data_IF_155539653026
#
_entry.id   IF_155539653026
#
_cell.length_a   1.000
_cell.length_b   1.000
_cell.length_c   1.000
_cell.angle_alpha   90.00
_cell.angle_beta   90.00
_cell.angle_gamma   90.00
#
_symmetry.space_group_name_H-M   'P 1'
#
loop_
_entity.id
_entity.type
_entity.pdbx_description
1 polymer ?
#
# COMPACT_ATOMS: atom_id res chain seq x y z
N UNK A 1 1.12 0.30 -23.61
CA UNK A 1 1.98 -0.71 -23.80
C UNK A 1 3.38 0.08 -24.34
N UNK A 2 3.87 1.57 -24.07
CA UNK A 2 4.53 1.91 -24.80
C UNK A 2 5.70 1.88 -24.00
N UNK A 3 5.89 1.22 -22.84
CA UNK A 3 7.21 1.62 -21.69
C UNK A 3 7.78 -0.17 -21.76
N UNK A 4 7.46 -1.29 -22.52
CA UNK A 4 7.35 -2.69 -22.67
C UNK A 4 6.96 -3.26 -20.94
N UNK A 5 6.59 -2.47 -20.16
CA UNK A 5 5.85 -2.98 -18.70
C UNK A 5 4.98 -4.05 -18.84
N UNK A 6 4.49 -4.73 -18.05
CA UNK A 6 3.17 -5.85 -17.89
C UNK A 6 2.02 -4.56 -17.00
N UNK A 7 0.84 -4.58 -17.56
CA UNK A 7 0.26 -3.25 -17.05
C UNK A 7 -0.65 -3.52 -15.81
N UNK A 8 -0.30 -5.01 -15.90
CA UNK A 8 -0.95 -5.90 -14.50
C UNK A 8 0.30 -5.31 -13.07
N UNK A 9 0.84 -5.16 -13.16
CA UNK A 9 2.10 -5.74 -12.51
C UNK A 9 2.31 -3.92 -11.93
N UNK A 10 2.21 -2.86 -13.04
CA UNK A 10 2.10 -1.46 -12.98
C UNK A 10 0.60 -1.29 -11.78
N UNK A 11 -0.16 -1.96 -12.25
CA UNK A 11 -1.26 -1.53 -11.66
C UNK A 11 -1.63 -1.90 -9.80
N UNK A 12 -0.88 -3.06 -9.92
CA UNK A 12 -0.64 -3.77 -8.30
C UNK A 12 -0.05 -2.93 -7.77
N UNK A 13 1.40 -2.46 -8.30
CA UNK A 13 2.23 -1.23 -7.51
C UNK A 13 1.56 0.02 -7.28
N UNK A 14 0.63 0.66 -8.49
CA UNK A 14 -0.49 1.63 -8.40
C UNK A 14 -1.18 1.38 -6.83
N UNK A 15 -1.86 0.85 -6.85
CA UNK A 15 -2.93 0.19 -5.52
C UNK A 15 -2.71 0.63 -4.44
N UNK A 16 -1.07 -0.45 -4.52
CA UNK A 16 -0.07 -0.03 -3.41
C UNK A 16 0.35 0.93 -2.90
N UNK A 17 0.63 1.67 -4.03
CA UNK A 17 1.31 3.11 -3.48
C UNK A 17 -0.16 3.96 -3.18
N UNK A 18 -1.17 4.04 -3.63
CA UNK A 18 -2.65 4.31 -3.66
C UNK A 18 -3.23 4.60 -2.06
N UNK A 19 -2.88 3.24 -1.80
CA UNK A 19 -3.27 2.62 0.19
C UNK A 19 -2.62 3.30 0.83
N UNK A 20 -1.00 3.69 0.96
CA UNK A 20 0.19 4.10 1.23
C UNK A 20 -0.55 5.62 1.72
N UNK A 21 -0.89 6.06 0.54
CA UNK A 21 -1.48 7.60 0.35
C UNK A 21 -2.66 7.82 1.43
N UNK A 22 -3.47 6.85 1.71
CA UNK A 22 -4.80 6.84 2.67
C UNK A 22 -4.20 6.55 4.43
N UNK A 23 -3.07 6.29 4.29
CA UNK A 23 -2.54 5.68 5.56
C UNK A 23 -1.34 6.99 6.13
N UNK A 24 -0.99 7.85 5.20
CA UNK A 24 0.00 8.36 5.13
C UNK A 24 -0.45 10.00 5.26
N UNK A 25 0.01 11.23 5.85
CA UNK A 25 -0.49 13.00 5.68
C UNK A 25 -0.13 13.43 4.94
N UNK A 26 -0.81 13.97 3.50
CA UNK A 26 -1.66 14.75 4.48
C UNK A 26 -3.08 14.22 3.99
N UNK A 27 -3.66 12.85 3.34
CA UNK A 27 -5.26 12.36 3.20
C UNK A 27 -5.27 11.66 4.42
N UNK A 28 -4.30 10.91 5.06
CA UNK A 28 -4.69 9.98 5.82
C UNK A 28 -6.47 9.90 6.68
N UNK A 29 -7.07 9.21 5.50
CA UNK A 29 -8.09 9.20 5.68
C UNK A 29 -8.42 7.87 6.39
N UNK A 30 -7.81 6.86 6.75
CA UNK A 30 -7.95 5.35 7.75
C UNK A 30 -7.41 6.02 9.22
N UNK A 31 -6.59 6.70 9.20
CA UNK A 31 -5.91 7.32 10.49
C UNK A 31 -7.04 8.30 11.30
N UNK A 32 -7.92 8.94 10.37
CA UNK A 32 -9.10 10.09 10.53
C UNK A 32 -10.39 8.98 11.18
N UNK A 33 -10.24 7.86 10.44
CA UNK A 33 -11.68 7.16 10.76
C UNK A 33 -11.66 6.28 12.01
N UNK A 34 -10.26 6.23 12.34
CA UNK A 34 -9.47 5.48 13.52
C UNK A 34 -9.83 6.74 14.86
N UNK A 35 -8.89 7.21 14.57
CA UNK A 35 -9.60 8.41 15.98
C UNK A 35 -10.93 9.37 16.07
N UNK A 36 -12.03 9.09 14.86
CA UNK A 36 -13.23 9.13 14.89
C UNK A 36 -13.63 8.18 16.09
N UNK A 37 -13.42 6.86 16.15
CA UNK A 37 -14.12 5.63 17.32
C UNK A 37 -13.13 5.74 18.30
N UNK A 38 -11.94 5.78 18.30
CA UNK A 38 -11.23 5.80 19.59
C UNK A 38 -10.59 7.36 19.64
N UNK A 39 -11.54 7.74 20.19
CA UNK A 39 -11.12 9.38 20.73
C UNK A 39 -10.28 9.43 21.88
N UNK A 40 -9.60 8.65 22.53
CA UNK A 40 -8.80 8.65 23.36
C UNK A 40 -7.32 8.40 23.26
N UNK A 41 -7.18 8.16 22.08
CA UNK A 41 -5.86 7.64 21.10
C UNK A 41 -5.53 9.31 20.51
N UNK A 42 -4.27 9.10 20.94
CA UNK A 42 -3.62 10.71 20.16
C UNK A 42 -3.34 10.20 18.78
N UNK A 43 -3.61 11.26 17.46
CA UNK A 43 -3.37 11.18 16.26
C UNK A 43 -1.78 10.24 16.08
N UNK A 44 -0.99 10.77 17.63
CA UNK A 44 0.68 10.56 17.13
C UNK A 44 0.95 9.24 17.50
N UNK A 45 -0.18 8.47 18.48
CA UNK A 45 0.04 7.04 18.77
C UNK A 45 -0.50 6.28 17.75
N UNK A 46 -1.23 6.74 16.83
CA UNK A 46 -2.03 6.03 15.39
C UNK A 46 -1.10 6.07 14.67
N UNK A 47 -0.10 6.87 14.29
CA UNK A 47 0.93 7.17 13.20
C UNK A 47 1.85 6.26 13.83
N UNK A 48 2.20 6.34 15.12
CA UNK A 48 3.22 5.17 15.41
C UNK A 48 2.96 3.71 14.87
N UNK A 49 2.03 3.10 15.34
CA UNK A 49 1.15 2.39 15.43
C UNK A 49 0.89 2.30 14.17
N UNK A 50 1.08 2.52 13.07
CA UNK A 50 1.15 2.53 11.38
C UNK A 50 2.29 2.29 10.73
N UNK A 51 3.13 2.89 11.23
CA UNK A 51 4.60 2.81 10.79
C UNK A 51 5.46 1.63 10.83
N UNK A 52 5.30 0.77 11.38
CA UNK A 52 5.33 -0.75 10.76
C UNK A 52 4.73 -1.16 9.92
N UNK A 53 3.65 -1.46 9.55
CA UNK A 53 2.74 -1.41 8.25
C UNK A 53 3.40 -0.73 7.05
N UNK A 54 3.62 0.54 7.49
CA UNK A 54 4.20 1.52 6.41
C UNK A 54 5.58 1.04 5.69
N UNK A 55 6.19 0.55 6.89
CA UNK A 55 7.81 -0.40 6.23
C UNK A 55 7.37 -1.71 5.26
N UNK A 56 5.92 -2.58 5.67
CA UNK A 56 5.89 -3.65 5.03
C UNK A 56 5.41 -3.30 3.75
N UNK A 57 4.86 -2.47 3.87
CA UNK A 57 3.91 -2.05 2.15
C UNK A 57 5.56 -1.48 1.37
N UNK A 58 6.18 -0.40 2.17
CA UNK A 58 7.66 -0.15 1.00
C UNK A 58 8.44 -1.14 0.69
N UNK A 59 8.51 -2.45 2.02
CA UNK A 59 9.22 -3.47 1.40
C UNK A 59 8.18 -4.27 0.33
N UNK A 60 7.47 -4.46 0.46
CA UNK A 60 6.11 -4.94 -0.75
C UNK A 60 5.95 -4.76 -1.82
N UNK A 61 6.44 -3.42 -1.84
CA UNK A 61 6.75 -2.59 -3.34
C UNK A 61 8.05 -2.92 -3.80
N UNK A 62 8.93 -3.05 -2.89
CA UNK A 62 10.19 -3.15 -3.46
C UNK A 62 9.92 -4.49 -4.21
N UNK A 63 9.58 -5.35 -3.71
CA UNK A 63 9.76 -7.31 -3.55
C UNK A 63 9.42 -6.99 -4.74
N UNK A 64 7.80 -6.53 -4.81
CA UNK A 64 7.12 -6.89 -6.10
C UNK A 64 7.67 -5.80 -7.43
N UNK A 65 8.35 -5.10 -7.24
CA UNK A 65 9.57 -4.14 -8.24
C UNK A 65 10.52 -5.34 -8.86
N UNK A 66 11.73 -6.31 -7.96
CA UNK A 66 12.42 -6.82 -8.30
C UNK A 66 11.65 -8.16 -8.87
N UNK A 67 11.01 -8.46 -8.37
CA UNK A 67 10.17 -9.77 -8.69
C UNK A 67 8.75 -9.74 -9.08
N UNK A 68 8.53 -9.03 -10.66
CA UNK A 68 7.29 -8.82 -11.42
C UNK A 68 6.25 -9.96 -11.29
N UNK A 69 6.59 -11.20 -11.61
CA UNK A 69 6.13 -12.69 -11.72
C UNK A 69 5.53 -12.80 -10.08
N UNK A 70 5.65 -12.32 -8.98
CA UNK A 70 5.02 -12.54 -8.02
C UNK A 70 3.48 -11.64 -8.32
N UNK A 71 3.78 -10.46 -8.73
CA UNK A 71 2.39 -9.96 -9.07
C UNK A 71 1.15 -10.64 -10.19
N UNK A 72 1.67 -11.56 -10.79
CA UNK A 72 1.54 -11.85 -12.35
C UNK A 72 0.80 -13.58 -11.66
N UNK A 73 1.02 -14.44 -10.67
CA UNK A 73 1.09 -15.33 -10.25
C UNK A 73 -0.49 -15.92 -10.12
N UNK A 74 -1.34 -14.70 -9.57
CA UNK A 74 -3.05 -15.27 -9.60
C UNK A 74 -3.20 -15.12 -11.13
N UNK A 75 -2.92 -14.14 -11.61
CA UNK A 75 -3.75 -14.00 -13.53
C UNK A 75 -2.70 -15.44 -13.99
N UNK A 76 -1.67 -15.44 -14.25
CA UNK A 76 -0.96 -16.80 -14.73
C UNK A 76 -1.89 -17.83 -14.13
N UNK A 77 -2.30 -18.00 -12.74
CA UNK A 77 -2.94 -19.02 -12.66
C UNK A 77 -4.92 -19.26 -12.92
N UNK A 78 -4.77 -18.39 -13.18
CA UNK A 78 -6.66 -18.12 -13.62
C UNK A 78 -6.65 -18.13 -15.26
N UNK A 79 -5.61 -17.82 -15.87
CA UNK A 79 -5.37 -18.20 -17.44
C UNK A 79 -5.46 -20.36 -17.51
#
# INVERSE_FOLDING_TARGET
LALGFDPIWFGVILVIIMEMGLITPPVGMNVFVIKGVAKDVSIGTIYKGIFPFLLAMIASVIILTVFPDIALLLTKAMG
#
